data_IF_604427679579
#
_entry.id   IF_604427679579
#
_cell.length_a   1.000
_cell.length_b   1.000
_cell.length_c   1.000
_cell.angle_alpha   90.00
_cell.angle_beta   90.00
_cell.angle_gamma   90.00
#
_symmetry.space_group_name_H-M   'P 1'
#
loop_
_entity.id
_entity.type
_entity.pdbx_description
1 polymer ?
#
# COMPACT_ATOMS: atom_id res chain seq x y z
N UNK A 1 -27.49 4.87 -2.00
CA UNK A 1 -27.39 6.36 -2.52
C UNK A 1 -27.78 6.36 -4.29
N UNK A 2 -27.33 6.40 -5.37
CA UNK A 2 -27.80 6.14 -6.32
C UNK A 2 -29.16 5.98 -6.84
N UNK A 3 -29.99 4.88 -6.16
CA UNK A 3 -31.28 4.10 -6.18
C UNK A 3 -32.18 5.28 -5.49
N UNK A 4 -31.77 6.05 -4.72
CA UNK A 4 -32.76 6.89 -3.67
C UNK A 4 -32.32 8.47 -4.38
N UNK A 5 -31.41 8.98 -5.14
CA UNK A 5 -31.06 10.04 -6.11
C UNK A 5 -31.68 10.42 -7.10
N UNK A 6 -31.96 8.97 -8.04
CA UNK A 6 -31.99 8.75 -9.35
C UNK A 6 -33.36 8.14 -9.33
N UNK A 7 -34.81 8.26 -8.74
CA UNK A 7 -35.52 7.82 -9.14
C UNK A 7 -36.01 7.19 -10.68
N UNK A 8 -35.83 7.91 -11.24
CA UNK A 8 -35.80 8.28 -12.96
C UNK A 8 -35.45 6.77 -13.88
N UNK A 9 -35.28 6.30 -14.52
CA UNK A 9 -34.76 5.82 -15.79
C UNK A 9 -33.19 6.60 -16.76
N UNK A 10 -33.99 7.57 -16.60
CA UNK A 10 -33.31 8.61 -17.45
C UNK A 10 -32.13 9.24 -17.31
N UNK A 11 -32.00 9.54 -15.94
CA UNK A 11 -31.60 9.98 -15.18
C UNK A 11 -30.22 9.15 -14.13
N UNK A 12 -30.99 7.75 -14.10
CA UNK A 12 -30.46 6.92 -13.61
C UNK A 12 -29.11 6.03 -14.99
N UNK A 13 -30.13 6.11 -16.02
CA UNK A 13 -28.69 5.44 -16.79
C UNK A 13 -27.71 6.59 -16.83
N UNK A 14 -26.99 7.54 -17.20
CA UNK A 14 -26.01 7.81 -17.17
C UNK A 14 -25.23 8.13 -15.74
N UNK A 15 -25.74 8.13 -14.52
CA UNK A 15 -24.99 8.21 -13.54
C UNK A 15 -24.38 6.77 -13.35
N UNK A 16 -25.42 4.93 -13.97
CA UNK A 16 -24.68 4.04 -13.85
C UNK A 16 -23.59 3.99 -15.02
N UNK A 17 -23.50 4.36 -16.17
CA UNK A 17 -22.73 4.48 -16.64
C UNK A 17 -21.48 5.42 -16.22
N UNK A 18 -20.85 6.03 -15.64
CA UNK A 18 -19.69 6.54 -14.89
C UNK A 18 -19.37 5.80 -13.68
N UNK A 19 -20.10 4.62 -13.44
CA UNK A 19 -19.70 3.51 -12.55
C UNK A 19 -19.45 2.67 -13.18
N UNK A 20 -19.37 2.38 -14.60
CA UNK A 20 -19.05 1.00 -15.14
C UNK A 20 -17.51 1.62 -15.17
N UNK A 21 -16.86 2.68 -15.41
CA UNK A 21 -15.61 2.91 -15.91
C UNK A 21 -14.28 2.39 -14.63
N UNK A 22 -13.79 1.88 -15.46
CA UNK A 22 -12.28 0.94 -14.52
C UNK A 22 -11.98 1.76 -12.96
N UNK A 23 -12.22 1.03 -11.87
CA UNK A 23 -11.83 1.30 -10.73
C UNK A 23 -11.12 0.23 -9.75
N UNK A 24 -10.15 0.17 -10.10
CA UNK A 24 -9.02 -0.85 -9.14
C UNK A 24 -8.18 0.41 -7.71
N UNK A 25 -8.53 -0.42 -6.67
CA UNK A 25 -8.03 -0.02 -5.39
C UNK A 25 -7.76 -0.91 -4.14
N UNK A 26 -7.61 -0.81 -3.43
CA UNK A 26 -7.19 -1.76 -2.51
C UNK A 26 -8.43 -1.70 -1.27
N UNK A 27 -9.47 -2.86 -1.03
CA UNK A 27 -10.36 -3.40 -0.89
C UNK A 27 -11.00 -2.13 0.60
N UNK A 28 -9.59 -2.09 1.25
CA UNK A 28 -9.78 -1.39 2.70
C UNK A 28 -9.64 -0.04 2.23
N UNK A 29 -9.00 0.58 1.17
CA UNK A 29 -9.32 2.23 0.97
C UNK A 29 -10.58 2.48 -0.01
N UNK A 30 -11.09 1.71 -0.87
CA UNK A 30 -12.22 1.75 -1.64
C UNK A 30 -13.60 2.24 -0.69
N UNK A 31 -13.82 2.25 0.33
CA UNK A 31 -15.03 2.53 1.02
C UNK A 31 -14.97 4.20 0.92
N UNK A 32 -13.67 4.86 1.48
CA UNK A 32 -13.01 5.93 1.49
C UNK A 32 -13.75 6.79 -0.06
N UNK A 33 -13.36 6.09 -1.13
CA UNK A 33 -13.33 7.26 -2.40
C UNK A 33 -15.16 6.94 -2.42
N UNK A 34 -15.92 5.33 -2.03
CA UNK A 34 -17.46 5.30 -2.29
C UNK A 34 -18.14 6.41 -1.34
N UNK A 35 -17.17 6.82 -0.37
CA UNK A 35 -17.86 7.74 0.44
C UNK A 35 -18.07 9.59 -0.06
N UNK A 36 -16.62 9.92 -0.46
CA UNK A 36 -16.60 10.90 -0.95
C UNK A 36 -17.27 11.15 -2.67
N UNK A 37 -17.37 9.99 -3.48
CA UNK A 37 -18.09 9.75 -4.56
C UNK A 37 -19.64 10.02 -4.40
N UNK A 38 -19.98 9.15 -2.98
CA UNK A 38 -21.19 9.43 -2.83
C UNK A 38 -21.52 10.95 -2.08
N UNK A 39 -21.17 11.66 -1.34
CA UNK A 39 -20.85 13.01 -1.01
C UNK A 39 -21.25 13.67 -2.52
N UNK A 40 -20.20 13.74 -3.43
CA UNK A 40 -20.03 14.19 -4.66
C UNK A 40 -21.75 14.18 -5.65
N UNK A 41 -21.95 13.02 -5.51
CA UNK A 41 -23.56 12.51 -6.17
C UNK A 41 -25.03 13.07 -5.80
N UNK A 42 -24.67 12.82 -4.66
CA UNK A 42 -25.58 13.81 -3.80
C UNK A 42 -25.49 15.70 -3.72
N UNK A 43 -24.69 16.50 -4.38
CA UNK A 43 -24.37 17.71 -4.17
C UNK A 43 -24.34 18.22 -5.64
N UNK A 44 -24.06 17.71 -6.62
CA UNK A 44 -23.56 17.46 -8.02
C UNK A 44 -24.42 17.67 -8.79
N UNK A 45 -24.73 16.02 -8.92
CA UNK A 45 -26.21 15.55 -9.24
C UNK A 45 -25.36 14.96 -10.60
N UNK A 46 -25.89 15.00 -11.83
CA UNK A 46 -25.76 14.60 -12.98
C UNK A 46 -24.66 15.69 -13.36
N UNK A 47 -24.71 17.03 -13.28
CA UNK A 47 -23.68 17.81 -13.96
C UNK A 47 -22.51 17.74 -13.34
N UNK A 48 -22.10 17.22 -12.07
CA UNK A 48 -20.77 16.84 -12.03
C UNK A 48 -20.13 15.73 -12.15
N UNK A 49 -20.27 15.24 -13.41
CA UNK A 49 -19.62 14.04 -13.41
C UNK A 49 -18.70 13.45 -14.00
N UNK A 50 -18.13 14.88 -14.79
CA UNK A 50 -16.39 15.27 -14.54
C UNK A 50 -15.42 15.28 -13.68
N UNK A 51 -15.98 15.75 -12.72
CA UNK A 51 -15.50 16.01 -11.60
C UNK A 51 -15.47 14.70 -10.51
N UNK A 52 -16.78 14.32 -10.28
CA UNK A 52 -16.93 12.86 -9.75
C UNK A 52 -16.14 11.69 -10.36
N UNK A 53 -15.80 11.50 -11.59
CA UNK A 53 -14.90 10.57 -12.17
C UNK A 53 -13.41 10.58 -12.05
N UNK A 54 -13.10 12.23 -12.62
CA UNK A 54 -11.94 12.74 -11.98
C UNK A 54 -11.15 12.59 -10.40
N UNK A 55 -12.03 12.42 -10.10
CA UNK A 55 -11.68 11.93 -8.17
C UNK A 55 -11.46 10.85 -7.76
N UNK A 56 -12.26 9.73 -8.30
CA UNK A 56 -12.21 8.25 -8.47
C UNK A 56 -10.80 8.42 -9.32
N UNK A 57 -10.86 8.69 -10.17
CA UNK A 57 -9.52 8.23 -11.32
C UNK A 57 -7.90 9.16 -10.41
N UNK A 58 -8.35 10.33 -9.77
CA UNK A 58 -7.09 10.80 -9.23
C UNK A 58 -6.82 10.01 -7.93
N UNK A 59 -7.60 9.48 -6.68
CA UNK A 59 -7.31 8.62 -5.91
C UNK A 59 -7.59 7.19 -5.84
N UNK A 60 -7.82 6.68 -7.02
CA UNK A 60 -7.65 5.00 -6.99
C UNK A 60 -6.17 4.75 -6.98
N UNK A 61 -5.12 5.47 -8.07
CA UNK A 61 -3.68 5.10 -7.62
C UNK A 61 -3.24 5.30 -6.36
N UNK A 62 -3.42 6.69 -5.91
CA UNK A 62 -2.27 6.57 -4.58
C UNK A 62 -2.94 5.51 -2.87
N UNK A 63 -4.12 5.29 -3.71
CA UNK A 63 -5.09 4.44 -2.27
C UNK A 63 -4.93 3.03 -2.44
N UNK A 64 -4.66 2.98 -3.88
CA UNK A 64 -4.35 1.06 -4.56
C UNK A 64 -3.00 1.17 -3.79
N UNK A 65 -1.73 2.03 -3.61
CA UNK A 65 -0.27 1.70 -3.51
C UNK A 65 -0.17 2.36 -1.71
N UNK A 66 -0.91 3.26 -1.32
CA UNK A 66 -1.00 2.85 0.40
C UNK A 66 -1.43 1.67 1.03
N UNK A 67 -2.70 1.30 0.59
CA UNK A 67 -3.40 0.24 0.94
C UNK A 67 -2.77 -0.82 0.75
N UNK A 68 -2.28 -1.61 -0.33
CA UNK A 68 -1.22 -2.55 -0.68
C UNK A 68 -0.13 -2.50 0.17
N UNK A 69 0.55 -1.95 0.81
CA UNK A 69 1.98 -1.92 1.16
C UNK A 69 1.34 -1.39 2.78
N UNK A 70 0.50 -0.94 3.49
CA UNK A 70 -0.11 -1.11 4.65
C UNK A 70 -0.65 -2.35 4.82
N UNK A 71 -1.82 -2.95 4.16
CA UNK A 71 -2.34 -3.95 4.38
C UNK A 71 -2.19 -5.17 4.06
N UNK A 72 -1.70 -5.40 3.14
CA UNK A 72 -0.95 -6.42 2.37
C UNK A 72 0.68 -6.83 2.72
N UNK A 73 1.47 -5.58 2.66
CA UNK A 73 3.14 -5.85 2.91
C UNK A 73 3.20 -5.88 4.85
N UNK A 74 2.23 -4.94 5.41
CA UNK A 74 2.31 -5.22 6.82
C UNK A 74 1.74 -5.90 7.79
N UNK A 75 0.17 -4.69 7.43
CA UNK A 75 -0.61 -5.79 8.58
C UNK A 75 -1.13 -7.06 8.41
N UNK A 76 -0.82 -7.73 7.00
CA UNK A 76 -1.50 -9.53 7.03
C UNK A 76 -0.27 -10.06 7.44
N UNK A 77 1.06 -9.49 7.47
CA UNK A 77 2.37 -10.61 7.48
C UNK A 77 2.44 -10.44 9.17
N UNK A 78 2.07 -9.41 9.72
CA UNK A 78 2.10 -8.96 11.34
C UNK A 78 1.31 -9.56 12.21
N UNK A 79 -0.02 -9.62 11.82
CA UNK A 79 -1.52 -10.35 12.36
C UNK A 79 -1.15 -12.00 11.74
N UNK A 80 -0.54 -12.35 10.63
CA UNK A 80 -0.54 -13.51 10.54
C UNK A 80 0.89 -14.45 10.86
N UNK A 81 2.05 -13.65 11.04
CA UNK A 81 3.23 -14.02 12.51
C UNK A 81 2.82 -13.92 13.58
N UNK A 82 1.80 -13.33 14.38
CA UNK A 82 1.47 -13.49 16.11
C UNK A 82 0.63 -14.47 15.58
N UNK A 83 -0.23 -14.69 14.79
CA UNK A 83 -0.82 -16.10 15.13
C UNK A 83 -0.31 -17.20 14.88
N UNK A 84 0.60 -17.29 14.18
CA UNK A 84 1.80 -18.56 14.05
C UNK A 84 2.35 -18.70 14.95
N UNK A 85 2.64 -17.48 15.81
CA UNK A 85 3.38 -17.82 16.87
C UNK A 85 2.46 -18.48 18.03
N UNK A 86 1.27 -17.95 17.61
CA UNK A 86 0.42 -18.80 19.33
C UNK A 86 -0.10 -20.09 18.47
N UNK A 87 0.40 -20.64 17.50
CA UNK A 87 0.14 -22.18 16.85
C UNK A 87 1.50 -22.66 17.35
N UNK A 88 2.59 -22.65 17.36
CA UNK A 88 3.49 -23.25 17.75
C UNK A 88 3.16 -24.60 18.65
N UNK A 89 2.47 -24.49 19.73
CA UNK A 89 1.77 -25.07 20.66
C UNK A 89 1.11 -26.23 19.84
N UNK A 90 0.68 -26.32 18.91
CA UNK A 90 -0.33 -27.18 18.31
C UNK A 90 -1.82 -26.62 18.24
N UNK A 91 -2.12 -25.33 18.81
CA UNK A 91 -3.44 -25.23 18.24
C UNK A 91 -3.88 -24.63 17.59
N UNK A 92 -5.35 -24.29 17.03
CA UNK A 92 -5.81 -24.12 16.37
C UNK A 92 -6.41 -22.46 16.43
N UNK A 93 -6.05 -22.26 17.52
CA UNK A 93 -6.15 -20.59 18.32
C UNK A 93 -5.56 -19.67 17.32
N UNK A 94 -4.12 -19.81 16.60
CA UNK A 94 -3.35 -18.80 15.98
C UNK A 94 -4.15 -18.50 14.83
N UNK A 95 -4.87 -19.04 14.24
CA UNK A 95 -5.31 -19.03 12.94
C UNK A 95 -6.89 -17.88 13.65
N UNK A 96 -7.60 -18.46 14.36
CA UNK A 96 -8.68 -17.08 15.33
C UNK A 96 -8.12 -15.90 15.54
N UNK A 97 -6.89 -15.84 16.15
CA UNK A 97 -6.32 -15.03 16.63
C UNK A 97 -5.83 -13.94 15.46
N UNK A 98 -5.07 -14.64 14.79
CA UNK A 98 -4.78 -13.62 12.96
C UNK A 98 -6.12 -13.47 12.60
N UNK A 99 -6.98 -13.92 12.19
CA UNK A 99 -8.43 -13.45 11.83
C UNK A 99 -9.12 -12.22 12.42
N UNK A 100 -9.10 -12.39 13.88
CA UNK A 100 -9.55 -11.54 14.67
C UNK A 100 -9.01 -10.16 14.43
N UNK A 101 -7.48 -10.51 14.70
CA UNK A 101 -6.64 -8.99 14.74
C UNK A 101 -6.60 -8.43 13.41
N UNK A 102 -6.98 -9.16 12.24
CA UNK A 102 -7.19 -8.37 10.79
C UNK A 102 -8.07 -8.01 11.14
N UNK A 103 -9.61 -8.40 11.28
CA UNK A 103 -10.48 -8.28 10.80
C UNK A 103 -10.82 -7.08 12.05
N UNK A 104 -10.43 -6.88 13.41
CA UNK A 104 -10.45 -5.55 14.23
C UNK A 104 -10.36 -4.65 13.70
N UNK A 105 -9.07 -4.60 12.76
CA UNK A 105 -8.43 -3.06 12.13
C UNK A 105 -8.35 -3.19 10.98
N UNK A 106 -9.70 -3.86 10.06
CA UNK A 106 -9.88 -3.89 8.31
C UNK A 106 -11.15 -3.14 8.87
N UNK A 107 -12.37 -3.62 9.65
CA UNK A 107 -13.93 -3.21 9.55
C UNK A 107 -13.99 -1.84 10.17
N UNK A 108 -13.20 -1.28 11.45
CA UNK A 108 -13.24 0.30 11.66
C UNK A 108 -12.63 0.41 10.39
N UNK A 109 -11.50 0.49 9.61
CA UNK A 109 -10.76 1.18 8.84
C UNK A 109 -12.11 1.84 7.65
N UNK A 110 -12.50 0.59 7.37
CA UNK A 110 -13.55 0.62 6.44
C UNK A 110 -14.81 1.52 6.67
N UNK A 111 -15.39 1.46 7.83
CA UNK A 111 -16.57 2.06 8.27
C UNK A 111 -16.10 3.36 8.61
N UNK A 112 -15.19 3.93 9.13
CA UNK A 112 -14.98 5.28 9.73
C UNK A 112 -14.45 5.81 7.74
N UNK A 113 -13.66 5.05 7.14
CA UNK A 113 -13.10 5.56 6.09
C UNK A 113 -14.44 5.91 5.18
N UNK A 114 -15.18 5.62 4.93
CA UNK A 114 -16.97 5.72 4.39
C UNK A 114 -17.18 6.66 5.12
N UNK A 115 -17.62 7.09 6.78
CA UNK A 115 -17.89 7.87 6.78
C UNK A 115 -17.28 9.01 6.93
N UNK A 116 -16.01 9.00 7.05
CA UNK A 116 -14.79 10.19 7.03
C UNK A 116 -15.09 10.74 5.50
N UNK A 117 -15.06 9.63 4.36
CA UNK A 117 -14.97 9.99 2.84
C UNK A 117 -16.38 10.89 2.53
N UNK A 118 -16.98 10.94 3.29
CA UNK A 118 -18.96 11.23 2.93
C UNK A 118 -18.82 12.59 3.72
N UNK A 119 -18.08 12.58 4.68
CA UNK A 119 -18.26 13.84 5.76
C UNK A 119 -17.25 15.06 5.12
N UNK A 120 -16.67 14.34 4.54
CA UNK A 120 -15.49 15.50 3.95
C UNK A 120 -15.43 15.18 2.76
N UNK A 121 -16.13 14.48 1.77
CA UNK A 121 -16.36 14.50 0.25
C UNK A 121 -17.26 16.05 0.18
N UNK A 122 -18.39 15.90 0.60
CA UNK A 122 -19.22 17.67 1.29
C UNK A 122 -18.71 18.57 1.21
N UNK A 123 -17.27 18.79 2.17
CA UNK A 123 -16.30 20.24 2.18
C UNK A 123 -15.73 20.20 1.13
N UNK A 124 -14.60 19.28 0.49
CA UNK A 124 -13.95 19.15 -1.22
C UNK A 124 -14.82 20.27 -2.31
N UNK A 125 -15.68 20.36 -2.36
CA UNK A 125 -16.57 21.23 -2.83
C UNK A 125 -17.23 22.63 -2.58
N UNK A 126 -16.78 22.52 -1.21
CA UNK A 126 -16.70 23.94 -0.78
C UNK A 126 -16.02 25.09 -0.71
N UNK A 127 -14.83 24.65 -1.34
CA UNK A 127 -13.54 25.23 -1.84
C UNK A 127 -13.47 25.29 -3.51
N UNK A 128 -13.75 26.31 -3.77
CA UNK A 128 -13.91 26.35 -5.30
C UNK A 128 -12.28 26.25 -6.31
N UNK A 129 -11.38 25.93 -5.54
CA UNK A 129 -10.33 25.37 -6.20
C UNK A 129 -10.33 23.98 -6.21
N UNK A 130 -10.73 23.39 -6.45
CA UNK A 130 -11.14 21.96 -6.98
C UNK A 130 -10.28 20.93 -7.74
N UNK A 131 -9.39 22.16 -8.33
CA UNK A 131 -8.03 21.55 -8.62
C UNK A 131 -6.64 21.36 -8.08
N UNK A 132 -6.70 22.39 -6.98
CA UNK A 132 -5.50 22.58 -6.23
C UNK A 132 -5.89 21.60 -5.28
N UNK A 133 -6.90 21.65 -4.64
CA UNK A 133 -7.26 21.05 -3.34
C UNK A 133 -7.24 19.49 -3.62
N UNK A 134 -7.66 19.20 -5.08
CA UNK A 134 -7.01 18.00 -5.43
C UNK A 134 -6.21 17.26 -5.26
N UNK A 135 -5.42 18.25 -6.58
CA UNK A 135 -4.23 17.85 -6.73
C UNK A 135 -2.98 17.77 -5.67
N UNK A 136 -3.20 18.46 -4.14
CA UNK A 136 -2.71 18.75 -3.11
C UNK A 136 -2.70 17.42 -2.21
N UNK A 137 -4.30 17.00 -2.19
CA UNK A 137 -5.07 15.82 -1.42
C UNK A 137 -3.87 14.33 -2.33
N UNK A 138 -3.91 14.32 -3.62
CA UNK A 138 -3.41 13.54 -4.55
C UNK A 138 -1.61 13.24 -4.06
N UNK A 139 -1.19 14.06 -4.37
CA UNK A 139 0.17 14.66 -4.18
C UNK A 139 0.50 14.06 -2.15
N UNK A 140 -0.17 14.44 -1.55
CA UNK A 140 -0.20 13.85 0.00
C UNK A 140 -0.14 12.52 -0.18
N UNK A 141 -1.12 11.86 -1.09
CA UNK A 141 -1.77 10.57 -0.83
C UNK A 141 -0.19 9.64 -0.86
N UNK A 142 0.36 9.78 -2.47
CA UNK A 142 1.10 9.50 -3.44
C UNK A 142 2.85 9.87 -2.44
N UNK A 143 2.72 11.09 -1.48
CA UNK A 143 3.62 11.28 -0.98
C UNK A 143 3.68 10.15 0.67
N UNK A 144 2.71 10.23 1.60
CA UNK A 144 2.32 8.96 1.95
C UNK A 144 2.62 7.66 2.01
N UNK A 145 2.57 7.50 0.72
CA UNK A 145 2.89 6.47 -0.11
C UNK A 145 4.04 5.77 -0.22
N UNK A 146 4.60 6.98 -0.99
CA UNK A 146 6.05 6.75 -1.11
C UNK A 146 7.11 6.65 -0.16
N UNK A 147 6.62 7.41 1.21
CA UNK A 147 7.77 7.25 2.53
C UNK A 147 7.75 6.29 3.09
N UNK A 148 6.16 5.28 3.02
CA UNK A 148 5.59 4.28 3.60
C UNK A 148 6.59 3.17 2.76
N UNK A 149 6.25 2.85 1.79
CA UNK A 149 7.13 2.05 0.65
C UNK A 149 8.50 1.98 1.16
N UNK A 150 9.19 3.38 1.27
CA UNK A 150 10.69 3.49 1.76
C UNK A 150 10.97 3.13 3.15
N UNK A 151 10.21 3.43 3.97
CA UNK A 151 10.10 2.93 5.28
C UNK A 151 10.08 1.19 5.38
N UNK A 152 9.56 0.73 4.45
CA UNK A 152 8.83 -0.67 5.12
C UNK A 152 10.41 -1.61 3.97
N UNK A 153 10.87 -0.86 3.33
CA UNK A 153 12.19 -1.59 2.48
C UNK A 153 13.66 -2.18 3.09
N UNK A 154 13.95 -1.44 3.84
CA UNK A 154 14.42 -1.81 5.07
C UNK A 154 14.06 -2.74 6.31
N UNK A 155 13.32 -2.78 6.71
CA UNK A 155 12.18 -3.75 7.65
C UNK A 155 11.71 -5.10 6.95
N UNK A 156 12.20 -5.07 6.19
CA UNK A 156 11.20 -6.32 5.11
C UNK A 156 12.60 -7.44 4.73
N UNK A 157 13.39 -6.68 4.16
CA UNK A 157 14.51 -6.99 3.77
C UNK A 157 15.86 -7.57 4.63
N UNK A 158 16.01 -8.52 4.65
CA UNK A 158 17.10 -8.90 6.21
C UNK A 158 17.94 -9.74 4.98
N UNK A 159 19.76 -8.51 4.70
CA UNK A 159 20.07 -9.18 4.53
C UNK A 159 21.54 -9.25 5.39
N UNK A 160 22.33 -10.11 5.90
CA UNK A 160 23.10 -10.08 6.61
C UNK A 160 24.59 -10.70 5.70
N UNK A 161 25.69 -9.87 5.66
CA UNK A 161 26.72 -10.16 4.91
C UNK A 161 27.52 -11.26 6.66
N UNK A 162 28.42 -12.38 6.10
CA UNK A 162 28.89 -12.78 6.97
C UNK A 162 30.71 -12.38 6.33
N UNK A 163 30.99 -11.36 6.12
CA UNK A 163 32.44 -10.88 5.75
C UNK A 163 32.61 -10.30 7.53
N UNK A 164 33.12 -11.52 8.11
CA UNK A 164 33.85 -11.17 9.25
C UNK A 164 35.22 -10.98 9.24
N UNK A 165 35.57 -9.79 9.20
CA UNK A 165 37.11 -10.03 9.31
C UNK A 165 37.50 -9.53 10.86
N UNK A 166 38.23 -11.22 11.08
CA UNK A 166 38.94 -11.43 11.99
C UNK A 166 40.36 -10.79 12.22
N UNK A 167 40.30 -10.17 13.55
CA UNK A 167 41.69 -9.49 13.68
C UNK A 167 41.85 -9.42 15.43
N UNK A 168 42.35 -11.05 15.77
CA UNK A 168 42.07 -11.21 17.29
C UNK A 168 40.96 -10.93 18.32
N UNK A 169 40.27 -10.73 19.25
CA UNK A 169 39.32 -10.98 19.76
C UNK A 169 38.06 -9.77 19.15
N UNK A 170 38.33 -8.79 18.59
CA UNK A 170 37.73 -7.54 17.88
C UNK A 170 37.06 -7.97 16.48
N UNK A 171 36.01 -8.78 15.56
CA UNK A 171 35.57 -8.60 15.16
C UNK A 171 34.71 -7.41 14.56
N UNK A 172 35.24 -6.92 13.76
CA UNK A 172 35.16 -5.62 13.09
C UNK A 172 34.57 -6.11 11.67
N UNK A 173 32.73 -6.06 11.63
CA UNK A 173 32.50 -6.57 10.55
C UNK A 173 31.83 -4.97 9.54
N UNK A 174 32.64 -4.92 8.26
CA UNK A 174 32.67 -4.00 7.35
C UNK A 174 30.55 -3.36 7.13
N UNK A 175 29.98 -4.61 7.77
CA UNK A 175 28.55 -4.35 7.27
C UNK A 175 28.42 -3.77 9.12
N UNK A 176 28.81 -3.49 10.05
CA UNK A 176 28.24 -3.05 11.10
C UNK A 176 28.51 -1.44 11.03
N UNK A 177 29.98 -1.22 10.28
CA UNK A 177 30.53 0.19 10.01
C UNK A 177 29.28 1.11 9.24
N UNK A 178 28.65 0.72 8.17
CA UNK A 178 27.48 0.93 6.89
C UNK A 178 26.41 1.02 7.77
N UNK A 179 26.15 0.06 8.77
CA UNK A 179 24.97 -0.52 9.18
C UNK A 179 24.42 1.01 10.39
N UNK A 180 25.65 1.30 11.34
CA UNK A 180 25.87 2.67 11.90
C UNK A 180 25.74 3.51 11.56
N UNK A 181 26.34 4.10 10.17
CA UNK A 181 25.78 4.87 9.20
C UNK A 181 24.73 5.69 8.71
N UNK A 182 24.43 4.24 7.98
CA UNK A 182 22.94 4.49 7.39
C UNK A 182 21.94 2.71 7.43
N UNK A 183 21.08 2.65 8.13
CA UNK A 183 20.54 1.59 8.47
C UNK A 183 19.92 1.17 7.31
N UNK A 184 19.92 0.08 6.76
CA UNK A 184 19.09 -0.39 6.00
C UNK A 184 19.67 0.04 4.51
N UNK A 185 20.98 0.56 4.36
CA UNK A 185 21.70 0.85 2.65
C UNK A 185 21.78 0.18 1.90
N UNK A 186 22.03 -0.99 2.13
CA UNK A 186 22.34 -2.36 0.94
C UNK A 186 20.30 -2.72 0.82
N UNK A 187 19.75 -2.81 1.67
CA UNK A 187 18.50 -3.48 1.14
C UNK A 187 18.06 -2.36 0.16
N UNK A 188 17.83 -1.14 0.38
CA UNK A 188 17.88 0.17 -0.31
C UNK A 188 18.05 -0.08 -1.52
N UNK A 189 19.82 -0.69 -1.62
CA UNK A 189 20.68 -0.23 -3.13
C UNK A 189 20.03 -1.02 -3.58
N UNK A 190 19.90 -2.64 -3.34
CA UNK A 190 19.26 -3.89 -4.00
C UNK A 190 17.89 -3.42 -3.91
N UNK A 191 16.69 -2.51 -3.46
CA UNK A 191 15.57 -2.63 -4.50
C UNK A 191 15.80 -1.03 -5.14
N UNK A 192 16.35 -0.16 -4.93
CA UNK A 192 16.42 0.23 -6.66
C UNK A 192 17.32 -0.09 -7.52
N UNK A 193 17.81 -0.77 -7.72
CA UNK A 193 18.65 -1.74 -8.72
C UNK A 193 17.44 -2.91 -9.08
N UNK A 194 16.95 -3.04 -8.67
CA UNK A 194 15.39 -4.21 -8.96
C UNK A 194 14.60 -3.18 -9.91
N UNK A 195 14.46 -2.35 -9.06
CA UNK A 195 13.12 -0.73 -9.57
C UNK A 195 13.93 -0.46 -10.91
N UNK A 196 14.97 -0.61 -11.39
CA UNK A 196 15.72 0.13 -12.26
C UNK A 196 15.63 -1.09 -13.45
N UNK A 197 16.11 -1.78 -12.98
CA UNK A 197 16.01 -3.37 -13.97
C UNK A 197 14.28 -3.26 -14.72
N UNK A 198 13.52 -3.40 -14.07
CA UNK A 198 12.20 -3.31 -14.17
C UNK A 198 11.81 -2.35 -15.02
N UNK A 199 11.99 -1.53 -14.71
CA UNK A 199 11.77 0.18 -15.51
C UNK A 199 12.55 -0.23 -16.94
N UNK A 200 13.69 -1.18 -17.03
CA UNK A 200 14.21 -1.62 -18.21
C UNK A 200 13.19 -2.51 -19.32
N UNK A 201 12.24 -2.81 -18.49
CA UNK A 201 11.49 -3.58 -19.45
C UNK A 201 11.79 -5.44 -18.78
N UNK A 202 12.72 -5.67 -17.75
CA UNK A 202 13.03 -6.64 -17.72
C UNK A 202 11.66 -7.66 -16.57
N UNK A 203 11.52 -8.90 -17.40
CA UNK A 203 10.47 -9.83 -17.01
C UNK A 203 10.96 -9.98 -15.09
N UNK A 204 9.49 -9.57 -14.37
CA UNK A 204 9.91 -9.45 -12.99
C UNK A 204 10.63 -10.93 -12.32
N UNK A 205 9.81 -12.31 -13.07
CA UNK A 205 10.01 -13.88 -12.96
C UNK A 205 11.99 -13.92 -12.98
N UNK A 206 12.32 -13.52 -14.37
CA UNK A 206 13.98 -13.69 -14.49
C UNK A 206 14.68 -12.95 -12.84
N UNK A 207 14.28 -11.69 -12.80
CA UNK A 207 14.91 -11.23 -11.60
C UNK A 207 14.97 -11.79 -10.53
N UNK A 208 13.60 -12.40 -10.09
CA UNK A 208 13.73 -13.27 -8.86
C UNK A 208 13.93 -14.74 -8.88
N UNK A 209 14.56 -15.04 -9.65
CA UNK A 209 15.68 -16.21 -10.26
C UNK A 209 16.85 -15.66 -10.01
N UNK A 210 17.38 -14.73 -10.61
CA UNK A 210 18.56 -13.95 -10.62
C UNK A 210 18.77 -13.49 -9.42
N UNK A 211 18.07 -13.08 -8.57
CA UNK A 211 18.23 -12.61 -7.12
C UNK A 211 18.39 -13.77 -6.01
N UNK A 212 17.86 -14.97 -6.63
CA UNK A 212 17.70 -16.33 -5.85
C UNK A 212 19.26 -17.06 -6.09
N UNK A 213 19.30 -16.75 -7.34
CA UNK A 213 21.00 -17.55 -8.13
C UNK A 213 22.13 -16.92 -7.45
N UNK A 214 21.96 -15.83 -7.44
CA UNK A 214 22.70 -15.25 -6.73
C UNK A 214 23.28 -14.87 -5.07
N UNK A 215 22.17 -15.32 -4.68
CA UNK A 215 21.82 -15.39 -3.07
C UNK A 215 22.37 -16.87 -3.13
N UNK A 216 22.10 -17.79 -3.47
CA UNK A 216 23.00 -19.02 -3.64
C UNK A 216 24.50 -19.01 -3.28
N UNK A 217 25.02 -18.75 -4.68
CA UNK A 217 26.37 -17.86 -4.81
C UNK A 217 27.11 -17.24 -3.85
N UNK A 218 26.13 -16.08 -3.19
CA UNK A 218 26.86 -15.12 -2.45
C UNK A 218 27.19 -15.85 -1.02
N UNK A 219 25.99 -16.63 -0.60
CA UNK A 219 26.05 -18.04 0.45
C UNK A 219 27.16 -18.74 0.24
N UNK A 220 26.98 -19.27 -0.94
CA UNK A 220 27.96 -20.43 -0.90
C UNK A 220 29.42 -20.22 -0.72
N UNK A 221 30.03 -18.43 -1.76
CA UNK A 221 31.13 -17.88 -1.61
C UNK A 221 31.28 -17.07 0.39
N UNK A 222 30.76 -17.30 1.11
CA UNK A 222 30.98 -16.54 2.83
C UNK A 222 30.39 -15.33 2.94
N UNK A 223 30.19 -14.48 1.64
CA UNK A 223 29.78 -13.57 1.64
C UNK A 223 28.43 -12.81 2.08
N UNK A 224 27.63 -13.58 1.97
CA UNK A 224 26.31 -13.74 2.94
C UNK A 224 25.92 -14.49 3.80
N UNK A 225 24.96 -14.98 5.31
CA UNK A 225 24.75 -15.49 5.85
C UNK A 225 23.28 -15.71 6.02
#
# INVERSE_FOLDING_TARGET
VLKKLYPDKDSASPAMKRHLEFFNTHQTAAPFILGVTSAMEEQEGNEGAASITGIKVGLMGPLAGLGDSLFWLTLVPICFSIGASYSKDGGALGIFIALILFNIINIPVKYFGLKYGYTKGSSLIQENNTKGTLNRVTSMATALGLVLVGGLIPSMVGINFGLEFKQGELVISVQEMITKLIPGFIPMALTLLMCKLIRKGKNPVVLIFSVMAIGVILVVLGILK
#
